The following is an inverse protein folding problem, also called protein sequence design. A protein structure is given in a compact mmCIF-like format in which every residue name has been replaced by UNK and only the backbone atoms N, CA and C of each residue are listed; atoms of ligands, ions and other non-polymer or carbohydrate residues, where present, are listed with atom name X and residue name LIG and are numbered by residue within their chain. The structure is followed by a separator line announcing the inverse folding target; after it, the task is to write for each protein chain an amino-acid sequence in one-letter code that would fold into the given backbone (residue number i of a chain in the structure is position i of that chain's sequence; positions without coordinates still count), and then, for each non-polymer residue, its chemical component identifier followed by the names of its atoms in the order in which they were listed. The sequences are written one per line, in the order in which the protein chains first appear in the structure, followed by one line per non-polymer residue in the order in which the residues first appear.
data_IF_928360492925
#
_entry.id   IF_928360492925
#
_cell.length_a   1.000
_cell.length_b   1.000
_cell.length_c   1.000
_cell.angle_alpha   90.00
_cell.angle_beta   90.00
_cell.angle_gamma   90.00
#
_symmetry.space_group_name_H-M   'P 1'
#
loop_
_entity.id
_entity.type
_entity.pdbx_description
1 polymer ?
#
# COMPACT_ATOMS: atom_id res chain seq x y z
N UNK A 1 -6.61 7.39 20.49
CA UNK A 1 -6.83 9.11 19.12
C UNK A 1 -6.35 8.27 17.94
N UNK A 2 -7.10 8.51 16.81
CA UNK A 2 -6.89 7.48 16.01
C UNK A 2 -6.54 9.18 14.85
N UNK A 3 -5.32 8.98 14.47
CA UNK A 3 -4.38 10.38 14.11
C UNK A 3 -5.08 9.69 12.91
N UNK A 4 -5.89 11.05 12.37
CA UNK A 4 -6.83 11.25 11.14
C UNK A 4 -5.01 12.46 10.48
N UNK A 5 -3.83 11.42 9.58
CA UNK A 5 -3.09 12.43 8.60
C UNK A 5 -3.90 12.75 8.07
N UNK A 6 -3.71 13.74 6.91
CA UNK A 6 -3.98 14.19 5.43
C UNK A 6 -3.30 12.79 4.63
N UNK A 7 -4.08 11.64 4.25
CA UNK A 7 -3.32 10.75 3.14
C UNK A 7 -3.87 11.67 2.38
N UNK A 8 -2.68 11.35 0.76
CA UNK A 8 -2.93 11.85 -0.52
C UNK A 8 -3.93 10.66 -1.43
N UNK A 9 -4.94 11.03 -1.57
CA UNK A 9 -5.71 10.55 -2.52
C UNK A 9 -5.11 9.24 -3.70
N UNK A 10 -3.85 9.93 -3.98
CA UNK A 10 -2.86 8.72 -5.06
C UNK A 10 -2.87 7.72 -4.18
N UNK A 11 -1.95 7.89 -2.77
CA UNK A 11 -1.96 6.83 -1.74
C UNK A 11 -2.69 5.92 -1.67
N UNK A 12 -4.26 6.48 -1.38
CA UNK A 12 -4.96 5.66 -1.14
C UNK A 12 -5.55 5.04 -2.33
N UNK A 13 -5.49 5.45 -3.33
CA UNK A 13 -5.47 4.87 -4.80
C UNK A 13 -4.54 3.36 -5.12
N UNK A 14 -3.23 4.00 -4.85
CA UNK A 14 -2.26 2.86 -4.97
C UNK A 14 -2.58 1.45 -4.28
N UNK A 15 -2.67 1.96 -3.01
CA UNK A 15 -3.19 1.01 -1.65
C UNK A 15 -4.46 0.59 -2.22
N UNK A 16 -5.51 0.73 -2.31
CA UNK A 16 -6.44 -0.52 -3.01
C UNK A 16 -6.07 -1.14 -4.15
N UNK A 17 -5.38 -0.60 -5.24
CA UNK A 17 -5.02 -1.55 -6.35
C UNK A 17 -3.77 -2.37 -6.06
N UNK A 18 -3.12 -2.75 -4.75
CA UNK A 18 -2.19 -3.61 -4.17
C UNK A 18 -2.83 -3.95 -3.22
N UNK A 19 -3.97 -4.36 -2.92
CA UNK A 19 -4.96 -4.71 -1.76
C UNK A 19 -5.89 -5.90 -3.14
N UNK A 20 -6.13 -4.88 -4.32
CA UNK A 20 -6.85 -5.75 -5.37
C UNK A 20 -5.99 -6.94 -5.59
N UNK A 21 -4.80 -6.78 -5.78
CA UNK A 21 -3.77 -7.55 -6.76
C UNK A 21 -3.73 -9.04 -5.62
N UNK A 22 -3.40 -8.37 -4.51
CA UNK A 22 -3.01 -9.37 -2.99
C UNK A 22 -4.09 -10.62 -2.87
N UNK A 23 -5.10 -9.87 -3.17
CA UNK A 23 -6.89 -10.73 -3.35
C UNK A 23 -6.45 -11.34 -4.40
N UNK A 24 -6.43 -11.18 -5.44
CA UNK A 24 -6.49 -12.05 -6.97
C UNK A 24 -5.49 -13.12 -6.48
N UNK A 25 -4.43 -12.70 -6.65
CA UNK A 25 -3.08 -13.72 -6.26
C UNK A 25 -3.41 -14.74 -4.91
N UNK A 26 -4.54 -14.78 -3.94
CA UNK A 26 -4.57 -15.74 -2.67
C UNK A 26 -3.54 -15.45 -1.69
N UNK A 27 -2.37 -14.15 -2.17
CA UNK A 27 -1.12 -14.32 -1.17
C UNK A 27 -1.46 -14.06 -0.02
N UNK A 28 -0.50 -14.17 1.27
CA UNK A 28 -0.75 -13.29 2.80
C UNK A 28 -0.75 -11.69 2.39
N UNK A 29 -1.83 -11.44 3.57
CA UNK A 29 -1.74 -9.70 3.76
C UNK A 29 -0.64 -9.30 4.07
N UNK A 30 0.40 -9.69 4.83
CA UNK A 30 1.66 -9.24 5.19
C UNK A 30 2.78 -8.98 3.82
N UNK A 31 1.76 -9.28 2.75
CA UNK A 31 3.14 -9.94 1.16
C UNK A 31 3.26 -7.51 0.99
N UNK A 32 2.20 -7.05 1.38
CA UNK A 32 2.47 -5.80 1.48
C UNK A 32 3.55 -5.04 1.88
N UNK A 33 3.59 -5.51 3.01
CA UNK A 33 5.06 -4.65 3.67
C UNK A 33 6.08 -5.44 3.62
N UNK A 34 6.08 -6.64 3.41
CA UNK A 34 7.16 -7.44 3.95
C UNK A 34 8.33 -7.29 1.93
N UNK A 35 7.03 -7.18 0.96
CA UNK A 35 7.74 -7.42 -0.39
C UNK A 35 7.66 -5.90 -1.15
N UNK A 36 6.03 -5.96 -1.42
CA UNK A 36 5.73 -4.88 -2.17
C UNK A 36 6.07 -3.34 -2.16
N UNK A 37 5.97 -2.87 -0.61
CA UNK A 37 6.36 -1.50 -0.46
C UNK A 37 8.03 -1.59 -0.48
N UNK A 38 8.73 -2.60 -0.24
CA UNK A 38 10.32 -2.36 0.02
C UNK A 38 10.70 -2.28 -1.72
N UNK A 39 10.01 -2.96 -2.65
CA UNK A 39 10.26 -3.35 -3.91
C UNK A 39 10.07 -1.90 -4.74
N UNK A 40 8.38 -1.48 -4.38
CA UNK A 40 8.30 0.05 -4.82
C UNK A 40 9.40 1.21 -4.43
N UNK A 41 9.77 1.03 -3.46
CA UNK A 41 11.05 2.32 -2.79
C UNK A 41 12.59 1.74 -3.81
N UNK A 42 12.63 0.95 -3.57
CA UNK A 42 13.98 0.42 -4.12
C UNK A 42 13.76 0.58 -5.40
N UNK A 43 12.46 0.61 -6.60
CA UNK A 43 12.17 1.48 -7.97
C UNK A 43 12.14 2.51 -7.93
N UNK A 44 11.55 3.49 -7.09
CA UNK A 44 11.82 5.17 -6.86
C UNK A 44 12.92 5.16 -6.55
N UNK A 45 13.80 4.67 -5.38
CA UNK A 45 14.97 5.18 -5.84
C UNK A 45 16.08 5.18 -6.52
N UNK A 46 15.93 4.06 -7.36
CA UNK A 46 16.71 3.85 -8.69
C UNK A 46 16.52 5.36 -10.10
N UNK A 47 15.36 5.27 -10.18
CA UNK A 47 14.55 6.11 -11.12
C UNK A 47 14.76 7.49 -11.06
N UNK A 48 14.27 7.96 -9.69
CA UNK A 48 14.16 9.11 -9.32
C UNK A 48 15.07 9.60 -7.50
N UNK A 49 15.37 8.96 -7.45
CA UNK A 49 16.57 9.30 -6.31
C UNK A 49 15.96 9.26 -4.95
N UNK A 50 16.44 10.35 -3.88
CA UNK A 50 15.94 9.29 -2.58
C UNK A 50 15.01 10.41 -2.71
N UNK A 51 14.92 11.60 -2.81
CA UNK A 51 13.77 13.08 -2.56
C UNK A 51 11.99 11.99 -2.58
N UNK A 52 11.81 11.50 -3.27
CA UNK A 52 10.85 10.44 -4.03
C UNK A 52 10.21 9.63 -2.98
N UNK A 53 10.75 8.91 -1.95
CA UNK A 53 10.84 7.65 -1.56
C UNK A 53 9.76 8.29 0.11
N UNK A 54 9.72 9.33 0.71
CA UNK A 54 8.85 9.80 1.72
C UNK A 54 7.53 9.70 1.39
N UNK A 55 6.84 10.11 -0.22
CA UNK A 55 5.65 10.05 -0.94
C UNK A 55 5.11 8.53 -0.57
N UNK A 56 6.15 7.92 -0.81
CA UNK A 56 6.22 6.11 -0.93
C UNK A 56 5.97 5.68 0.67
N UNK A 57 6.36 5.74 1.20
CA UNK A 57 6.29 5.66 2.71
C UNK A 57 4.66 5.87 3.18
N UNK A 58 3.99 6.96 2.61
CA UNK A 58 3.01 7.02 3.04
C UNK A 58 1.31 6.31 2.38
N UNK A 59 1.92 5.55 1.72
CA UNK A 59 1.05 4.39 0.83
C UNK A 59 0.53 3.09 2.34
N UNK A 60 -0.96 2.88 2.88
CA UNK A 60 -1.43 2.40 4.07
C UNK A 60 -1.32 1.05 3.53
N UNK A 61 -0.47 0.11 3.46
CA UNK A 61 -0.24 -1.08 2.71
C UNK A 61 0.09 -2.05 4.08
N UNK A 62 -0.56 -1.69 5.30
CA UNK A 62 0.10 -2.96 6.71
C UNK A 62 -1.25 -3.61 6.37
N UNK A 63 -0.61 -5.09 7.19
CA UNK A 63 -1.93 -6.06 7.40
C UNK A 63 -3.25 -6.09 7.33
N UNK A 64 -3.29 -4.88 8.08
CA UNK A 64 -4.63 -4.80 8.65
C UNK A 64 -5.50 -3.55 7.81
N UNK A 65 -4.79 -3.09 6.66
CA UNK A 65 -5.25 -2.21 5.96
C UNK A 65 -5.67 -2.67 4.92
N UNK A 66 -4.61 -3.73 4.34
CA UNK A 66 -4.73 -4.72 3.11
C UNK A 66 -6.01 -5.85 3.29
N UNK A 67 -6.10 -6.35 4.76
CA UNK A 67 -7.69 -6.77 5.43
C UNK A 67 -8.74 -6.26 5.37
N UNK A 68 -8.85 -4.90 5.53
CA UNK A 68 -9.50 -4.67 5.68
C UNK A 68 -10.37 -3.68 4.26
N UNK A 69 -9.34 -3.13 3.20
CA UNK A 69 -9.71 -2.63 1.62
C UNK A 69 -10.40 -4.27 1.24
N UNK A 70 -9.81 -5.23 1.39
CA UNK A 70 -10.19 -7.05 0.70
C UNK A 70 -11.95 -7.14 1.06
N UNK A 71 -12.26 -6.84 3.07
CA UNK A 71 -13.43 -6.99 3.05
C UNK A 71 -14.38 -6.00 2.56
N UNK A 72 -13.65 -4.71 2.36
CA UNK A 72 -14.53 -3.14 1.57
C UNK A 72 -15.09 -4.11 0.50
N UNK A 73 -14.26 -4.19 -0.54
CA UNK A 73 -14.30 -5.31 -1.82
C UNK A 73 -14.97 -5.99 -1.85
N UNK A 74 -15.29 -7.40 -0.71
CA UNK A 74 -16.03 -8.09 -0.84
C UNK A 74 -17.52 -7.83 -0.08
N UNK A 75 -18.10 -6.79 -0.03
CA UNK A 75 -19.08 -6.53 0.82
C UNK A 75 -20.04 -5.46 -0.65
N UNK A 76 -19.72 -6.03 -1.99
CA UNK A 76 -19.86 -5.45 -3.39
C UNK A 76 -20.87 -6.65 -3.68
#
# INVERSE_FOLDING_TARGET
MQRYTKVNEKSLCVSYLISLRIAKTGKSHTIGETLVLPAIKDTVKVFFGDKSEQEIESIPISNNTVTRRIDEMSQW
#
